data_IF_239298948387
#
_entry.id   IF_239298948387
#
_cell.length_a   1.000
_cell.length_b   1.000
_cell.length_c   1.000
_cell.angle_alpha   90.00
_cell.angle_beta   90.00
_cell.angle_gamma   90.00
#
_symmetry.space_group_name_H-M   'P 1'
#
loop_
_entity.id
_entity.type
_entity.pdbx_description
1 polymer ?
#
# COMPACT_ATOMS: atom_id res chain seq x y z
N UNK A 1 61.70 -15.29 -43.11
CA UNK A 1 61.13 -13.67 -42.94
C UNK A 1 59.79 -13.99 -43.85
N UNK A 2 58.81 -14.30 -42.71
CA UNK A 2 57.57 -13.33 -42.87
C UNK A 2 56.65 -13.59 -41.58
N UNK A 3 56.62 -12.76 -40.70
CA UNK A 3 55.98 -12.74 -39.54
C UNK A 3 54.21 -12.61 -40.17
N UNK A 4 53.45 -13.43 -39.84
CA UNK A 4 52.06 -13.16 -40.07
C UNK A 4 51.15 -13.02 -39.06
N UNK A 5 50.96 -11.61 -39.09
CA UNK A 5 49.74 -11.08 -37.78
C UNK A 5 48.38 -10.54 -38.66
N UNK A 6 47.84 -11.22 -37.86
CA UNK A 6 46.13 -10.83 -38.02
C UNK A 6 45.03 -11.59 -36.88
N UNK A 7 45.10 -10.63 -35.84
CA UNK A 7 44.15 -10.16 -35.72
C UNK A 7 42.78 -10.99 -35.04
N UNK A 8 42.77 -11.53 -33.86
CA UNK A 8 41.39 -11.91 -33.43
C UNK A 8 40.33 -10.41 -32.57
N UNK A 9 39.69 -10.12 -33.43
CA UNK A 9 38.18 -9.89 -32.55
C UNK A 9 37.81 -10.23 -31.63
N UNK A 10 37.92 -9.58 -30.62
CA UNK A 10 37.22 -9.90 -29.06
C UNK A 10 36.33 -8.76 -29.22
N UNK A 11 34.97 -9.58 -29.79
CA UNK A 11 33.95 -8.66 -29.48
C UNK A 11 33.48 -9.16 -27.98
N UNK A 12 33.68 -7.43 -27.13
CA UNK A 12 33.26 -7.49 -25.92
C UNK A 12 31.69 -7.69 -25.93
N UNK A 13 31.22 -8.59 -25.70
CA UNK A 13 30.02 -8.41 -25.20
C UNK A 13 29.50 -7.47 -23.83
N UNK A 14 29.66 -5.98 -24.17
CA UNK A 14 29.37 -4.87 -22.75
C UNK A 14 27.83 -5.39 -22.45
N UNK A 15 27.67 -6.32 -21.66
CA UNK A 15 26.23 -6.19 -20.53
C UNK A 15 25.99 -5.61 -20.30
N UNK A 16 25.06 -4.67 -20.74
CA UNK A 16 24.97 -3.39 -20.22
C UNK A 16 23.64 -3.93 -19.63
N UNK A 17 23.79 -4.30 -17.99
CA UNK A 17 22.63 -4.45 -17.72
C UNK A 17 21.72 -3.10 -17.37
N UNK A 18 20.69 -3.27 -18.38
CA UNK A 18 19.71 -2.09 -18.25
C UNK A 18 18.85 -2.45 -17.09
N UNK A 19 18.64 -1.54 -15.78
CA UNK A 19 17.86 -1.74 -14.57
C UNK A 19 16.89 -1.24 -15.27
N UNK A 20 15.42 -2.47 -16.13
CA UNK A 20 14.49 -2.08 -16.63
C UNK A 20 13.93 -0.95 -15.83
N UNK A 21 13.63 -0.21 -15.97
CA UNK A 21 12.39 0.76 -15.23
C UNK A 21 11.31 0.09 -15.22
N UNK A 22 10.78 0.08 -13.94
CA UNK A 22 9.50 -0.97 -13.65
C UNK A 22 8.28 -0.09 -14.62
N UNK A 23 7.81 -0.67 -15.35
CA UNK A 23 6.80 -0.46 -15.92
C UNK A 23 5.00 -0.52 -14.69
N UNK A 24 4.85 1.25 -15.43
CA UNK A 24 4.00 1.61 -14.37
C UNK A 24 2.75 1.30 -15.34
N UNK A 25 1.47 1.66 -14.69
CA UNK A 25 0.00 1.65 -15.23
C UNK A 25 -1.16 2.48 -14.47
N UNK A 26 -1.60 3.21 -15.35
CA UNK A 26 -2.92 3.92 -14.80
C UNK A 26 -4.04 4.06 -16.00
N UNK A 27 -5.79 4.64 -15.27
CA UNK A 27 -6.50 4.58 -16.71
C UNK A 27 -6.48 4.62 -18.17
N UNK A 28 -5.36 5.17 -18.25
CA UNK A 28 -4.86 5.91 -19.80
C UNK A 28 -3.73 4.89 -20.18
N UNK A 29 -3.20 4.55 -19.22
CA UNK A 29 -2.25 3.49 -19.74
C UNK A 29 -1.75 1.92 -18.87
N UNK A 30 -2.57 1.42 -19.74
CA UNK A 30 -2.92 -0.19 -19.47
C UNK A 30 -1.06 -0.76 -19.07
N UNK A 31 -1.41 -1.59 -18.44
CA UNK A 31 -0.70 -2.93 -18.45
C UNK A 31 -0.27 -3.79 -19.63
N UNK A 32 1.21 -4.22 -19.73
CA UNK A 32 1.04 -5.13 -21.14
C UNK A 32 0.69 -6.66 -21.02
N UNK A 33 0.82 -7.48 -21.45
CA UNK A 33 0.13 -8.84 -21.55
C UNK A 33 1.09 -9.68 -20.60
N UNK A 34 2.20 -9.55 -20.67
CA UNK A 34 3.33 -10.18 -20.30
C UNK A 34 3.78 -9.94 -18.78
N UNK A 35 2.94 -8.52 -18.50
CA UNK A 35 2.89 -8.57 -16.89
C UNK A 35 1.58 -7.43 -16.49
N UNK A 36 0.17 -8.63 -16.53
CA UNK A 36 -0.85 -7.67 -16.89
C UNK A 36 -1.25 -7.09 -15.93
N UNK A 37 -1.04 -7.39 -14.32
CA UNK A 37 -1.39 -7.01 -13.36
C UNK A 37 -0.50 -5.44 -12.88
N UNK A 38 -2.06 -4.74 -12.81
CA UNK A 38 -1.68 -3.44 -12.30
C UNK A 38 -2.09 -3.47 -10.86
N UNK A 39 -0.80 -3.37 -10.05
CA UNK A 39 -0.83 -3.68 -8.62
C UNK A 39 -1.16 -2.37 -7.69
N UNK A 40 -1.77 -2.32 -6.38
CA UNK A 40 -1.81 -0.54 -5.41
C UNK A 40 -1.12 -0.01 -5.64
N UNK A 41 0.08 0.43 -6.30
CA UNK A 41 1.15 1.47 -6.41
C UNK A 41 1.03 1.65 -7.77
N UNK A 42 0.34 0.87 -8.69
CA UNK A 42 0.19 1.57 -10.03
C UNK A 42 1.31 0.85 -10.79
N UNK A 43 2.00 -0.13 -10.68
CA UNK A 43 3.02 -0.77 -11.11
C UNK A 43 2.39 -2.00 -11.33
N UNK A 44 2.74 -2.71 -12.91
CA UNK A 44 2.79 -4.12 -13.83
C UNK A 44 3.70 -4.84 -13.00
N UNK A 45 2.87 -6.11 -13.33
CA UNK A 45 3.89 -7.57 -12.81
C UNK A 45 3.02 -8.68 -12.58
N UNK A 46 3.24 -9.50 -12.08
CA UNK A 46 2.48 -11.28 -12.27
C UNK A 46 2.86 -11.33 -10.37
N UNK A 47 2.07 -12.74 -9.98
CA UNK A 47 2.16 -12.84 -9.02
C UNK A 47 1.54 -11.82 -8.04
N UNK A 48 2.45 -11.44 -6.55
CA UNK A 48 1.83 -11.12 -5.75
C UNK A 48 1.11 -9.52 -6.16
N UNK A 49 1.63 -9.00 -7.34
CA UNK A 49 0.99 -7.99 -8.32
C UNK A 49 -0.14 -8.24 -8.61
N UNK A 50 -1.04 -9.52 -8.83
CA UNK A 50 -2.47 -9.52 -9.48
C UNK A 50 -3.28 -10.07 -7.94
N UNK A 51 -2.50 -10.17 -6.99
CA UNK A 51 -3.54 -10.39 -5.93
C UNK A 51 -4.07 -9.30 -4.80
N UNK A 52 -4.35 -8.80 -3.69
CA UNK A 52 -5.08 -8.18 -2.96
C UNK A 52 -4.18 -6.85 -3.71
N UNK A 53 -5.62 -5.44 -4.12
CA UNK A 53 -4.79 -4.01 -4.54
C UNK A 53 -4.73 -4.41 -6.22
N UNK A 54 -5.08 -5.37 -6.65
CA UNK A 54 -4.47 -5.13 -8.44
C UNK A 54 -5.89 -4.04 -8.85
N UNK A 55 -5.66 -3.80 -9.18
CA UNK A 55 -6.89 -2.42 -10.07
C UNK A 55 -7.09 -3.04 -11.91
N UNK A 56 -8.13 -3.98 -11.76
CA UNK A 56 -8.65 -4.56 -12.74
C UNK A 56 -9.05 -3.18 -14.63
N UNK A 57 -9.11 -2.20 -13.66
CA UNK A 57 -9.36 -0.98 -14.87
C UNK A 57 -7.72 -0.43 -15.56
N UNK A 58 -7.00 -0.67 -14.68
CA UNK A 58 -5.91 -0.46 -15.04
C UNK A 58 -4.75 -1.48 -15.99
N UNK A 59 -5.36 -2.51 -15.78
CA UNK A 59 -4.83 -3.77 -16.02
C UNK A 59 -5.07 -4.02 -17.03
N UNK A 60 -4.31 -5.14 -18.04
CA UNK A 60 -4.31 -5.87 -19.51
C UNK A 60 -5.55 -5.65 -19.78
N UNK A 61 -6.50 -6.78 -18.79
CA UNK A 61 -8.27 -6.85 -19.12
C UNK A 61 -8.22 -6.91 -18.02
N UNK A 62 -9.85 -6.96 -17.59
CA UNK A 62 -10.57 -6.78 -16.21
C UNK A 62 -10.60 -8.65 -15.54
N UNK A 63 -9.65 -9.57 -16.53
CA UNK A 63 -9.30 -10.64 -16.15
C UNK A 63 -7.97 -10.89 -15.85
N UNK A 64 -7.32 -9.91 -15.45
CA UNK A 64 -5.84 -9.77 -15.37
C UNK A 64 -5.37 -9.87 -13.83
N UNK A 65 -6.07 -9.71 -13.20
CA UNK A 65 -6.20 -9.69 -11.68
C UNK A 65 -6.90 -11.26 -10.80
N UNK A 66 -6.17 -11.33 -9.92
CA UNK A 66 -7.09 -12.63 -9.59
C UNK A 66 -8.11 -12.35 -8.26
N UNK A 67 -9.14 -12.98 -8.63
CA UNK A 67 -10.62 -12.70 -7.87
C UNK A 67 -10.46 -12.65 -6.35
N UNK A 68 -11.07 -11.80 -5.72
CA UNK A 68 -10.68 -11.45 -4.63
C UNK A 68 -11.85 -12.20 -3.26
N UNK A 69 -11.21 -12.97 -2.93
CA UNK A 69 -11.61 -13.57 -1.21
C UNK A 69 -12.97 -13.12 -1.18
N UNK A 70 -13.74 -13.87 -0.96
CA UNK A 70 -15.43 -13.56 -0.24
C UNK A 70 -15.09 -12.80 1.45
N UNK A 71 -15.65 -11.97 1.78
CA UNK A 71 -15.92 -11.80 3.18
C UNK A 71 -16.38 -13.13 4.07
N UNK A 72 -15.55 -13.45 4.68
CA UNK A 72 -15.84 -14.34 6.18
C UNK A 72 -16.37 -13.71 7.78
N UNK A 73 -17.34 -13.67 8.40
CA UNK A 73 -17.41 -12.82 9.88
C UNK A 73 -16.49 -13.45 10.86
N UNK A 74 -15.90 -13.10 11.12
CA UNK A 74 -14.42 -13.54 12.20
C UNK A 74 -13.88 -12.41 13.27
N UNK A 75 -13.32 -12.58 14.30
CA UNK A 75 -12.89 -12.46 15.25
C UNK A 75 -11.66 -12.57 15.06
N UNK A 76 -10.48 -11.63 14.46
CA UNK A 76 -8.79 -11.60 14.22
C UNK A 76 -8.64 -11.62 15.31
N UNK A 77 -7.92 -12.27 16.34
CA UNK A 77 -6.52 -12.33 16.86
C UNK A 77 -5.64 -11.41 16.90
N UNK A 78 -4.83 -10.75 17.46
CA UNK A 78 -4.25 -10.38 17.31
C UNK A 78 -2.88 -10.18 18.25
N UNK A 79 -2.75 -11.66 18.89
CA UNK A 79 -1.91 -12.16 20.42
C UNK A 79 -0.52 -12.83 19.82
N UNK A 80 -0.70 -12.91 18.49
CA UNK A 80 0.79 -13.77 17.80
C UNK A 80 0.74 -13.62 16.19
N UNK A 81 1.60 -14.50 15.57
CA UNK A 81 1.94 -13.69 14.42
C UNK A 81 1.28 -15.23 13.44
N UNK A 82 0.72 -16.25 13.72
CA UNK A 82 0.34 -17.75 13.17
C UNK A 82 -0.05 -17.26 12.03
N UNK A 83 -1.10 -16.35 12.19
CA UNK A 83 -1.90 -15.91 11.08
C UNK A 83 -1.94 -15.07 10.08
N UNK A 84 -0.53 -14.52 10.20
CA UNK A 84 -0.08 -13.77 9.18
C UNK A 84 1.57 -14.12 8.46
N UNK A 85 0.95 -13.72 6.85
CA UNK A 85 1.55 -14.72 5.89
C UNK A 85 2.60 -13.07 5.33
N UNK A 86 3.87 -13.57 5.44
CA UNK A 86 4.64 -12.21 3.96
C UNK A 86 3.78 -12.40 2.75
N UNK A 87 3.87 -11.39 2.25
CA UNK A 87 3.40 -10.94 0.98
C UNK A 87 4.21 -11.57 0.14
N UNK A 88 5.15 -12.27 0.34
CA UNK A 88 6.25 -13.21 -0.70
C UNK A 88 6.13 -14.52 -0.48
N UNK A 89 4.78 -14.84 0.02
CA UNK A 89 4.57 -16.19 -0.09
C UNK A 89 3.15 -16.35 0.08
N UNK A 90 2.23 -15.14 -0.24
CA UNK A 90 0.58 -15.47 -0.15
C UNK A 90 0.12 -15.59 -1.27
N UNK A 91 -0.04 -17.06 -1.66
CA UNK A 91 -1.38 -17.17 -2.91
C UNK A 91 -2.27 -16.86 -3.09
N UNK A 92 -2.96 -16.44 -2.17
CA UNK A 92 -4.29 -16.02 -2.44
C UNK A 92 -5.51 -17.01 -1.80
N UNK A 93 -4.87 -18.15 -0.58
CA UNK A 93 -5.58 -18.65 -0.01
C UNK A 93 -6.15 -17.96 1.26
N UNK A 94 -7.18 -17.29 1.65
CA UNK A 94 -7.79 -16.59 3.00
C UNK A 94 -7.55 -17.67 4.00
N UNK A 95 -7.67 -19.22 3.86
CA UNK A 95 -7.88 -19.95 4.37
C UNK A 95 -6.43 -20.35 5.54
N UNK A 96 -5.46 -19.92 4.94
CA UNK A 96 -3.68 -19.89 5.35
C UNK A 96 -3.46 -19.00 6.26
N UNK A 97 -3.92 -17.77 6.17
CA UNK A 97 -3.72 -16.85 7.06
C UNK A 97 -4.90 -15.44 6.82
N UNK A 98 -5.19 -15.47 7.95
CA UNK A 98 -6.27 -13.96 8.49
C UNK A 98 -5.35 -12.24 7.68
N UNK A 99 -3.84 -11.92 7.65
CA UNK A 99 -3.42 -11.28 7.41
C UNK A 99 -2.37 -11.21 6.30
N UNK A 100 -2.17 -10.93 5.51
CA UNK A 100 -0.96 -10.24 4.40
C UNK A 100 0.05 -9.39 4.96
N UNK A 101 1.16 -9.69 4.92
CA UNK A 101 2.31 -8.10 6.25
C UNK A 101 3.01 -7.92 4.48
N UNK A 102 3.20 -6.71 4.46
CA UNK A 102 4.35 -6.07 3.87
C UNK A 102 4.93 -4.94 5.31
N UNK A 103 6.24 -5.41 5.71
CA UNK A 103 7.09 -4.79 6.51
C UNK A 103 6.97 -5.55 7.83
N UNK A 104 7.19 -5.62 9.16
CA UNK A 104 7.09 -5.90 10.36
C UNK A 104 6.46 -5.86 11.68
N UNK A 105 5.56 -6.78 11.73
CA UNK A 105 4.40 -7.26 12.78
C UNK A 105 5.20 -8.05 13.71
N UNK A 106 5.20 -7.66 15.13
CA UNK A 106 5.67 -7.77 16.26
C UNK A 106 4.92 -8.05 17.14
N UNK A 107 4.84 -9.83 17.95
CA UNK A 107 3.54 -10.11 19.49
C UNK A 107 4.12 -9.11 20.37
N UNK A 108 3.32 -8.46 21.41
CA UNK A 108 3.79 -7.82 22.49
C UNK A 108 2.37 -7.81 23.01
N UNK A 109 2.64 -8.28 24.59
CA UNK A 109 1.67 -8.28 25.59
C UNK A 109 -0.06 -8.25 25.19
N UNK A 110 0.30 -9.91 24.51
CA UNK A 110 -1.13 -10.25 23.81
C UNK A 110 -1.75 -9.19 22.64
N UNK A 111 -0.98 -8.39 22.19
CA UNK A 111 -1.42 -7.54 21.00
C UNK A 111 -0.29 -7.85 19.58
N UNK A 112 -0.28 -6.99 18.87
CA UNK A 112 0.52 -6.84 17.32
C UNK A 112 1.43 -5.45 17.25
N UNK A 113 2.54 -5.04 17.40
CA UNK A 113 2.87 -4.05 17.05
C UNK A 113 3.41 -4.48 15.70
N UNK A 114 2.63 -3.12 15.01
CA UNK A 114 3.08 -2.64 13.56
C UNK A 114 4.41 -1.99 13.44
N UNK A 115 5.57 -2.38 12.95
CA UNK A 115 6.70 -1.32 13.22
C UNK A 115 7.63 -0.68 12.27
N UNK A 116 7.73 1.01 11.90
CA UNK A 116 8.48 1.33 11.11
C UNK A 116 9.70 1.64 11.62
N UNK A 117 10.77 1.22 10.91
CA UNK A 117 12.48 1.39 11.84
C UNK A 117 13.41 2.21 10.22
N UNK A 118 13.93 3.29 10.55
CA UNK A 118 14.50 3.93 9.81
C UNK A 118 14.52 3.64 8.33
N UNK A 119 14.54 4.55 7.75
CA UNK A 119 14.73 3.98 5.93
C UNK A 119 13.84 2.92 5.42
N UNK A 120 12.63 2.82 6.11
CA UNK A 120 11.47 1.85 5.67
C UNK A 120 10.18 2.11 5.75
N UNK A 121 9.23 2.05 4.54
CA UNK A 121 7.95 2.11 4.21
C UNK A 121 6.95 2.01 5.95
N UNK A 122 7.61 1.59 7.15
CA UNK A 122 6.65 1.47 7.61
C UNK A 122 5.81 -0.11 7.44
N UNK A 123 5.30 -0.94 8.15
CA UNK A 123 4.37 -2.21 8.04
C UNK A 123 3.06 -1.96 7.92
N UNK A 124 2.57 -3.03 6.57
CA UNK A 124 0.79 -2.45 6.46
C UNK A 124 0.53 -4.32 6.68
N UNK A 125 -0.44 -4.74 6.93
CA UNK A 125 -1.09 -5.84 7.29
C UNK A 125 -2.56 -5.48 6.62
N UNK A 126 -3.02 -6.19 5.75
CA UNK A 126 -3.95 -6.00 4.72
C UNK A 126 -4.95 -7.39 4.95
N UNK A 127 -6.24 -7.52 5.24
CA UNK A 127 -6.49 -9.04 5.24
C UNK A 127 -6.65 -9.63 4.31
N UNK A 128 -6.57 -11.11 4.20
CA UNK A 128 -7.10 -12.09 3.37
C UNK A 128 -8.04 -12.12 2.42
N UNK A 129 -9.59 -11.64 3.32
CA UNK A 129 -10.97 -11.19 2.74
C UNK A 129 -11.18 -10.12 2.18
N UNK A 130 -11.92 -9.84 1.44
CA UNK A 130 -12.54 -8.12 1.03
C UNK A 130 -14.64 -8.33 1.68
N UNK A 131 -14.38 -7.09 2.01
CA UNK A 131 -15.99 -6.88 2.94
C UNK A 131 -16.08 -5.98 1.73
N UNK A 132 -17.87 -6.25 1.15
CA UNK A 132 -18.60 -5.74 0.16
C UNK A 132 -19.71 -5.12 1.07
N UNK A 133 -19.54 -3.68 2.28
CA UNK A 133 -20.10 -3.32 3.04
C UNK A 133 -20.04 -4.43 4.28
N UNK A 134 -20.06 -4.01 5.46
CA UNK A 134 -20.17 -4.45 6.73
C UNK A 134 -19.45 -3.87 7.83
N UNK A 135 -19.43 -4.61 8.63
CA UNK A 135 -18.81 -3.57 10.17
C UNK A 135 -17.21 -4.13 11.05
N UNK A 136 -16.60 -3.79 10.65
CA UNK A 136 -15.14 -3.55 11.01
C UNK A 136 -14.85 -2.42 12.53
N UNK A 137 -14.39 -3.60 13.11
CA UNK A 137 -13.48 -3.19 14.44
C UNK A 137 -12.42 -3.44 14.88
N UNK A 138 -11.42 -2.30 15.42
CA UNK A 138 -9.89 -2.67 15.93
C UNK A 138 -9.86 -1.41 17.25
N UNK A 139 -9.08 -2.99 18.09
CA UNK A 139 -8.68 -1.73 19.24
C UNK A 139 -7.41 -1.53 18.79
N UNK A 140 -7.08 0.04 18.85
CA UNK A 140 -5.58 0.62 18.30
C UNK A 140 -5.02 1.23 19.31
N UNK A 141 -3.82 1.78 19.82
CA UNK A 141 -2.73 2.62 20.24
C UNK A 141 -2.20 2.96 18.83
N UNK A 142 -2.21 4.45 18.65
CA UNK A 142 -1.11 4.90 17.72
C UNK A 142 -0.06 5.09 17.76
N UNK A 143 0.69 5.33 16.85
CA UNK A 143 2.37 6.13 17.04
C UNK A 143 2.35 7.71 17.17
N UNK A 144 3.37 7.91 17.60
CA UNK A 144 3.50 9.50 18.04
C UNK A 144 4.97 9.75 17.08
N UNK A 145 4.67 11.12 17.31
CA UNK A 145 6.19 11.95 16.63
C UNK A 145 5.57 13.00 15.45
N UNK A 146 6.46 13.54 15.11
CA UNK A 146 6.01 13.99 13.58
C UNK A 146 6.49 13.71 12.53
N UNK A 147 5.89 13.47 11.28
CA UNK A 147 5.61 12.43 10.22
C UNK A 147 5.24 10.80 10.32
N UNK A 148 5.22 10.84 11.68
CA UNK A 148 4.49 9.38 11.84
C UNK A 148 3.00 8.95 11.98
N UNK A 149 2.68 8.17 11.25
CA UNK A 149 0.88 7.91 10.64
C UNK A 149 0.93 6.86 10.87
N UNK A 150 -0.26 6.32 11.74
CA UNK A 150 -1.05 5.35 11.75
C UNK A 150 -1.90 5.37 10.68
N UNK A 151 -2.79 4.07 10.55
CA UNK A 151 -3.92 4.03 9.60
C UNK A 151 -4.39 2.64 9.79
N UNK A 152 -6.10 2.72 9.38
CA UNK A 152 -6.92 1.38 9.56
C UNK A 152 -7.86 1.80 8.68
N UNK A 153 -7.75 1.06 7.22
CA UNK A 153 -8.35 1.37 6.18
C UNK A 153 -9.30 0.02 5.03
N UNK A 154 -10.49 1.07 4.89
CA UNK A 154 -10.72 0.21 3.93
C UNK A 154 -10.77 0.02 2.89
N UNK A 155 -9.90 -0.48 1.84
CA UNK A 155 -9.77 -0.08 0.38
C UNK A 155 -10.36 -1.52 -0.76
N UNK A 156 -10.39 -0.89 -1.62
CA UNK A 156 -10.69 -1.76 -2.97
C UNK A 156 -9.59 -1.85 -3.68
N UNK A 157 -10.10 -2.88 -4.55
CA UNK A 157 -8.89 -2.94 -6.13
C UNK A 157 -9.04 -1.84 -6.83
N UNK A 158 -10.25 -1.37 -7.07
CA UNK A 158 -10.49 -0.13 -7.87
C UNK A 158 -10.49 1.41 -6.87
N UNK A 159 -10.21 1.59 -5.53
CA UNK A 159 -9.59 2.37 -4.83
C UNK A 159 -10.98 3.26 -4.19
N UNK A 160 -11.83 3.00 -4.24
CA UNK A 160 -12.91 2.86 -3.20
C UNK A 160 -12.21 2.96 -1.65
N UNK A 161 -12.28 3.64 -1.10
CA UNK A 161 -11.07 3.84 0.62
C UNK A 161 -12.44 4.74 1.85
N UNK A 162 -12.18 3.90 2.64
CA UNK A 162 -12.41 4.59 4.04
C UNK A 162 -11.97 4.33 5.00
N UNK A 163 -11.67 5.34 5.25
CA UNK A 163 -10.26 5.77 6.38
C UNK A 163 -10.54 6.13 7.73
N UNK A 164 -9.90 5.49 8.66
CA UNK A 164 -8.82 6.74 9.93
C UNK A 164 -7.85 6.84 9.75
N UNK A 165 -7.36 7.93 10.05
CA UNK A 165 -5.57 8.15 10.35
C UNK A 165 -5.39 9.12 11.21
N UNK A 166 -4.04 8.80 11.80
CA UNK A 166 -3.78 9.56 13.15
C UNK A 166 -1.96 10.05 12.98
N UNK A 167 -2.15 11.39 12.72
CA UNK A 167 -1.35 12.11 12.66
C UNK A 167 -0.38 12.17 14.16
N UNK A 168 0.92 11.40 14.06
CA UNK A 168 1.72 11.35 15.29
C UNK A 168 1.96 12.61 16.71
N UNK A 169 1.91 13.84 15.90
CA UNK A 169 1.68 15.17 16.39
C UNK A 169 0.19 15.24 17.27
N UNK A 170 -0.68 14.95 16.87
CA UNK A 170 -2.19 14.96 16.95
C UNK A 170 -2.72 13.55 17.68
N UNK A 171 -2.59 13.93 18.86
CA UNK A 171 -3.14 12.35 19.96
C UNK A 171 -4.44 12.37 20.27
N UNK A 172 -4.87 13.24 20.28
CA UNK A 172 -6.45 13.73 20.91
C UNK A 172 -7.46 13.56 19.73
N UNK A 173 -6.91 13.39 18.46
CA UNK A 173 -7.49 13.15 17.21
C UNK A 173 -7.46 12.49 16.56
N UNK A 174 -8.69 11.64 15.92
CA UNK A 174 -9.37 10.76 14.68
C UNK A 174 -9.48 11.28 13.52
N UNK A 175 -8.89 11.66 12.38
CA UNK A 175 -8.69 11.74 11.47
C UNK A 175 -9.55 10.53 10.50
N UNK A 176 -11.12 11.12 9.85
CA UNK A 176 -11.92 9.90 8.89
C UNK A 176 -11.73 11.16 7.78
N UNK A 177 -11.61 10.32 6.44
CA UNK A 177 -11.75 10.14 5.39
C UNK A 177 -12.46 8.75 4.53
N UNK A 178 -13.07 9.62 3.10
CA UNK A 178 -12.94 8.42 1.93
C UNK A 178 -12.65 9.12 0.64
N UNK A 179 -12.90 8.38 -0.03
CA UNK A 179 -12.18 8.07 -1.39
C UNK A 179 -13.10 7.32 -2.32
N UNK A 180 -13.56 8.06 -3.24
CA UNK A 180 -14.25 6.98 -4.73
C UNK A 180 -13.32 6.86 -5.82
N UNK A 181 -13.29 5.44 -5.95
CA UNK A 181 -11.81 5.03 -7.20
C UNK A 181 -10.80 5.64 -7.51
N UNK A 182 -10.04 6.56 -5.67
CA UNK A 182 -8.77 6.65 -5.96
C UNK A 182 -9.55 8.33 -6.84
N UNK A 183 -10.08 8.77 -7.07
CA UNK A 183 -9.89 10.41 -7.00
C UNK A 183 -9.40 10.97 -5.79
N UNK A 184 -8.88 11.72 -5.63
CA UNK A 184 -8.57 12.51 -4.51
C UNK A 184 -9.18 13.38 -4.08
N UNK A 185 -10.23 14.16 -3.21
CA UNK A 185 -11.15 15.03 -3.08
C UNK A 185 -10.45 15.30 -1.22
N UNK A 186 -9.87 16.20 -1.28
CA UNK A 186 -9.57 16.55 0.07
C UNK A 186 -10.68 17.23 0.84
N UNK A 187 -11.90 17.78 0.51
CA UNK A 187 -12.98 18.38 1.50
C UNK A 187 -13.49 17.14 2.24
N UNK A 188 -12.97 15.54 2.03
CA UNK A 188 -13.98 15.07 2.63
C UNK A 188 -13.76 14.75 4.04
N UNK A 189 -12.10 15.08 4.20
CA UNK A 189 -11.76 14.96 5.42
C UNK A 189 -12.25 15.38 6.72
N UNK A 190 -12.50 15.08 7.54
CA UNK A 190 -13.00 15.39 9.03
C UNK A 190 -12.70 14.80 10.16
N UNK A 191 -12.65 15.71 11.31
CA UNK A 191 -12.10 15.10 12.67
C UNK A 191 -12.85 14.95 13.67
N UNK A 192 -12.82 13.55 14.55
CA UNK A 192 -13.24 13.19 15.38
C UNK A 192 -12.47 13.50 16.44
N UNK A 193 -13.17 14.94 16.96
CA UNK A 193 -11.88 15.18 18.43
C UNK A 193 -12.62 14.56 19.87
N UNK A 194 -11.66 14.94 20.98
CA UNK A 194 -12.05 14.74 22.55
C UNK A 194 -11.56 13.39 22.59
N UNK A 195 -10.61 12.79 21.83
CA UNK A 195 -9.94 11.10 21.95
C UNK A 195 -9.18 11.61 23.13
N UNK A 196 -9.28 10.86 24.39
CA UNK A 196 -8.24 10.77 24.89
C UNK A 196 -6.77 10.09 24.42
N UNK A 197 -5.75 10.64 24.92
CA UNK A 197 -4.47 10.41 23.89
C UNK A 197 -4.38 9.02 23.29
N UNK A 198 -4.21 8.81 22.45
CA UNK A 198 -4.35 7.33 21.27
C UNK A 198 -3.06 6.83 21.55
N UNK A 199 -1.92 7.35 21.73
CA UNK A 199 -0.80 6.53 21.91
C UNK A 199 -0.58 6.05 23.11
N UNK A 200 -1.31 6.37 24.22
CA UNK A 200 -1.23 6.21 25.63
C UNK A 200 -2.37 5.26 25.68
N UNK A 201 -3.62 5.27 25.38
CA UNK A 201 -4.99 4.56 25.44
C UNK A 201 -5.11 3.96 24.56
N UNK A 202 -5.65 2.69 24.58
CA UNK A 202 -6.70 1.92 23.61
C UNK A 202 -7.96 2.72 23.55
N UNK A 203 -8.55 2.59 22.57
CA UNK A 203 -9.71 2.68 21.79
C UNK A 203 -10.33 2.13 21.01
N UNK A 204 -11.50 1.50 20.59
CA UNK A 204 -12.10 0.51 19.80
C UNK A 204 -12.22 1.61 18.47
N UNK A 205 -12.26 1.62 17.63
CA UNK A 205 -12.36 2.11 16.46
C UNK A 205 -13.24 1.55 15.55
N UNK A 206 -14.38 1.96 15.19
CA UNK A 206 -15.38 1.03 14.04
C UNK A 206 -16.17 1.65 12.88
N UNK A 207 -15.65 0.88 11.89
CA UNK A 207 -16.53 1.50 10.47
C UNK A 207 -17.93 0.43 9.89
N UNK A 208 -19.05 1.25 10.57
CA UNK A 208 -20.07 0.61 9.76
C UNK A 208 -20.45 1.15 8.46
N UNK A 209 -20.56 0.10 6.98
CA UNK A 209 -20.41 0.05 5.87
C UNK A 209 -21.54 -0.10 5.47
N UNK A 210 -22.91 0.78 5.16
CA UNK A 210 -23.58 -0.13 4.63
C UNK A 210 -24.10 0.41 2.65
N UNK A 211 -24.89 0.26 1.93
CA UNK A 211 -24.99 0.92 0.63
C UNK A 211 -25.80 1.86 0.95
N UNK A 212 -26.05 2.76 1.86
CA UNK A 212 -26.85 4.28 2.40
C UNK A 212 -25.70 4.84 3.39
N UNK A 213 -24.67 4.53 3.65
CA UNK A 213 -24.04 5.12 4.60
C UNK A 213 -22.81 4.61 5.12
N UNK A 214 -21.96 5.56 5.42
CA UNK A 214 -21.00 4.97 5.99
C UNK A 214 -20.61 5.76 7.70
N UNK A 215 -20.70 5.19 8.82
CA UNK A 215 -20.59 5.69 9.96
C UNK A 215 -19.47 5.40 10.55
N UNK A 216 -18.84 6.18 11.14
CA UNK A 216 -17.66 5.77 12.15
C UNK A 216 -17.48 6.72 13.82
N UNK A 217 -17.43 5.24 14.54
CA UNK A 217 -17.39 5.00 16.25
C UNK A 217 -16.02 5.63 16.84
N UNK A 218 -15.77 6.33 17.93
CA UNK A 218 -14.59 5.75 18.47
C UNK A 218 -15.26 5.44 19.90
N UNK A 219 -14.70 4.14 20.27
CA UNK A 219 -15.66 3.64 22.03
C UNK A 219 -16.61 3.40 22.10
N UNK A 220 -17.73 3.06 20.65
CA UNK A 220 -18.64 2.81 20.56
C UNK A 220 -19.55 4.11 20.49
N UNK A 221 -19.36 5.21 20.01
CA UNK A 221 -20.09 6.30 20.11
C UNK A 221 -19.93 7.46 18.48
N UNK A 222 -20.59 7.89 17.97
CA UNK A 222 -21.33 8.28 16.57
C UNK A 222 -19.73 9.23 16.55
N UNK A 223 -18.97 9.29 15.54
CA UNK A 223 -17.96 10.52 15.47
C UNK A 223 -18.71 11.30 14.48
N UNK A 224 -19.09 10.32 13.37
CA UNK A 224 -19.31 10.84 11.97
C UNK A 224 -20.11 10.10 11.14
N UNK A 225 -21.14 10.70 10.26
CA UNK A 225 -21.97 9.70 9.24
C UNK A 225 -21.82 10.61 8.03
N UNK A 226 -21.70 9.92 6.63
CA UNK A 226 -21.08 10.25 5.98
C UNK A 226 -23.07 9.49 4.78
N UNK A 227 -23.54 10.30 4.14
CA UNK A 227 -24.35 9.50 3.42
C UNK A 227 -24.03 9.47 2.24
N UNK A 228 -24.45 8.04 1.39
CA UNK A 228 -24.21 8.24 0.12
C UNK A 228 -25.52 9.39 -0.52
N UNK A 229 -26.41 9.51 -0.27
CA UNK A 229 -27.25 10.69 -1.02
C UNK A 229 -26.78 12.40 -0.88
N UNK A 230 -25.35 12.31 -0.01
CA UNK A 230 -24.85 13.25 -0.03
C UNK A 230 -23.26 13.82 -1.02
N UNK A 231 -23.39 12.36 -1.81
CA UNK A 231 -22.34 12.10 -2.74
C UNK A 231 -22.70 12.57 -4.11
N UNK A 232 -23.85 13.14 -4.37
CA UNK A 232 -24.21 12.82 -5.76
C UNK A 232 -23.11 14.02 -6.46
N UNK A 233 -22.17 13.43 -7.99
CA UNK A 233 -21.85 14.23 -8.88
C UNK A 233 -23.02 14.46 -10.36
N UNK A 234 -22.95 15.86 -10.06
CA UNK A 234 -23.99 15.86 -11.56
C UNK A 234 -23.25 16.13 -12.34
N UNK A 235 -21.71 16.22 -12.44
CA UNK A 235 -21.16 16.14 -13.72
C UNK A 235 -20.52 14.65 -14.54
N UNK A 236 -20.62 13.66 -13.49
CA UNK A 236 -20.45 12.05 -13.60
C UNK A 236 -21.72 11.24 -13.58
N UNK A 237 -22.66 11.73 -13.18
CA UNK A 237 -23.95 11.11 -12.90
C UNK A 237 -23.42 10.07 -12.39
N UNK A 238 -23.58 10.24 -11.14
CA UNK A 238 -23.22 9.28 -10.46
C UNK A 238 -22.54 9.59 -8.98
N UNK A 239 -23.22 8.27 -7.95
CA UNK A 239 -23.11 8.65 -6.53
C UNK A 239 -21.39 8.55 -6.42
N UNK A 240 -20.34 9.66 -5.87
CA UNK A 240 -18.84 9.12 -5.70
C UNK A 240 -19.16 8.72 -3.85
N UNK A 241 -19.66 7.64 -3.79
CA UNK A 241 -19.54 6.92 -2.80
C UNK A 241 -18.75 5.43 -2.71
N UNK A 242 -18.27 5.00 -1.68
CA UNK A 242 -17.69 3.68 -1.35
C UNK A 242 -18.27 2.59 -1.71
N UNK A 243 -18.23 2.15 -2.59
CA UNK A 243 -19.65 1.00 -2.89
C UNK A 243 -19.01 -0.11 -3.73
N UNK A 244 -17.91 -0.65 -3.49
CA UNK A 244 -16.67 -1.87 -4.02
C UNK A 244 -16.34 -2.69 -2.62
N UNK A 245 -16.10 -4.38 -3.10
CA UNK A 245 -15.34 -4.67 -2.43
C UNK A 245 -14.10 -4.19 -1.64
N UNK A 246 -14.34 -4.05 -0.34
CA UNK A 246 -12.95 -3.74 0.19
C UNK A 246 -12.21 -4.40 1.18
N UNK A 247 -10.80 -4.74 1.29
CA UNK A 247 -10.09 -5.20 2.81
C UNK A 247 -9.66 -4.45 3.20
N UNK A 248 -9.51 -4.71 4.55
CA UNK A 248 -9.02 -4.42 5.61
C UNK A 248 -7.35 -4.22 5.46
N UNK A 249 -6.95 -2.56 5.67
CA UNK A 249 -5.40 -2.51 6.19
C UNK A 249 -5.31 -1.68 7.35
N UNK A 250 -4.12 -2.68 8.26
CA UNK A 250 -3.69 -1.83 9.19
C UNK A 250 -2.46 -1.22 8.69
N UNK A 251 -1.73 0.01 9.24
CA UNK A 251 -0.76 0.35 8.88
C UNK A 251 0.07 1.26 10.10
N UNK A 252 1.38 1.47 10.01
CA UNK A 252 2.11 2.44 10.22
C UNK A 252 2.90 2.97 9.28
N UNK A 253 3.27 4.00 9.12
CA UNK A 253 4.18 4.96 7.67
C UNK A 253 4.42 6.21 8.01
N UNK A 254 5.25 6.49 6.79
CA UNK A 254 6.40 7.46 7.34
C UNK A 254 5.77 8.66 6.39
N UNK A 255 4.93 9.19 6.56
CA UNK A 255 3.98 10.38 6.18
C UNK A 255 4.76 11.62 5.91
N UNK A 256 6.09 12.08 6.53
CA UNK A 256 6.64 12.98 7.00
C UNK A 256 8.53 12.26 6.07
N UNK A 257 8.39 11.28 5.60
CA UNK A 257 9.40 11.23 4.68
C UNK A 257 9.60 12.07 3.84
N UNK A 258 11.59 12.24 3.88
CA UNK A 258 11.53 13.11 2.70
C UNK A 258 11.42 13.14 1.11
N UNK A 259 11.12 12.08 0.73
CA UNK A 259 10.51 11.45 -0.82
C UNK A 259 8.92 11.54 -0.72
N UNK A 260 8.40 11.99 0.23
CA UNK A 260 6.54 12.07 -0.19
C UNK A 260 6.55 13.88 -0.74
N UNK A 261 5.43 13.68 -1.32
CA UNK A 261 5.22 15.37 -1.49
C UNK A 261 5.10 16.60 0.04
N UNK A 262 5.20 17.30 -0.71
CA UNK A 262 5.34 18.79 0.33
C UNK A 262 4.13 18.20 1.38
N UNK A 263 2.93 18.72 0.44
CA UNK A 263 1.87 18.34 1.35
C UNK A 263 1.37 17.43 2.44
N UNK A 264 1.86 15.87 1.92
CA UNK A 264 2.29 14.91 2.61
C UNK A 264 2.95 15.18 3.97
N UNK A 265 4.22 15.83 3.63
CA UNK A 265 5.24 16.12 4.61
C UNK A 265 4.30 16.95 6.25
N UNK A 266 3.96 18.39 5.20
CA UNK A 266 3.20 18.97 6.09
C UNK A 266 2.11 19.03 7.03
N UNK A 267 1.16 18.20 6.47
CA UNK A 267 -0.26 17.47 7.17
C UNK A 267 0.47 16.56 8.21
N UNK A 268 1.35 15.60 7.58
CA UNK A 268 1.84 14.86 8.95
C UNK A 268 2.65 15.31 10.55
N UNK A 269 2.58 16.17 9.85
CA UNK A 269 3.38 17.58 11.27
C UNK A 269 4.46 17.61 11.02
N UNK A 270 5.26 17.40 10.02
CA UNK A 270 6.49 17.73 9.29
C UNK A 270 7.39 16.54 9.42
N UNK A 271 8.70 16.70 8.93
CA UNK A 271 9.63 15.84 8.92
C UNK A 271 9.84 14.43 10.28
N UNK A 272 10.04 13.40 9.81
CA UNK A 272 10.40 12.50 10.98
C UNK A 272 11.52 12.65 11.56
N UNK A 273 11.51 12.58 13.09
CA UNK A 273 12.46 12.43 13.80
C UNK A 273 13.30 11.33 13.78
N UNK A 274 14.33 10.21 13.08
CA UNK A 274 14.78 9.08 13.35
C UNK A 274 15.48 9.29 14.86
N UNK A 275 15.95 10.25 15.09
CA UNK A 275 17.05 10.20 16.47
C UNK A 275 16.11 10.86 17.56
N UNK A 276 14.92 10.35 17.70
CA UNK A 276 13.81 10.79 18.62
C UNK A 276 13.87 9.92 19.83
N UNK A 277 13.97 9.96 21.02
CA UNK A 277 13.84 9.33 22.51
C UNK A 277 13.11 7.63 22.01
N UNK A 278 12.06 7.71 21.33
CA UNK A 278 11.71 6.46 21.26
C UNK A 278 12.11 5.42 19.93
N UNK A 279 12.69 6.07 19.39
CA UNK A 279 13.86 5.27 18.25
C UNK A 279 15.26 5.16 18.81
N UNK A 280 15.56 5.95 19.56
CA UNK A 280 16.83 5.81 20.69
C UNK A 280 16.84 4.42 21.49
N UNK A 281 15.19 4.35 22.09
CA UNK A 281 14.72 3.20 23.00
C UNK A 281 14.29 1.68 22.53
N UNK A 282 13.80 2.14 21.31
CA UNK A 282 13.00 0.70 20.84
C UNK A 282 13.58 0.14 19.41
N UNK A 283 14.46 1.55 18.62
CA UNK A 283 14.63 1.08 17.60
C UNK A 283 13.96 1.36 16.21
N UNK A 284 12.48 2.08 16.69
CA UNK A 284 11.60 2.00 15.52
C UNK A 284 10.25 2.91 16.42
N UNK A 285 9.34 2.93 15.20
CA UNK A 285 8.34 3.84 15.71
C UNK A 285 7.45 2.44 15.66
N UNK A 286 6.00 2.39 16.62
CA UNK A 286 5.13 1.66 16.48
C UNK A 286 3.66 1.91 16.52
N UNK A 287 2.88 1.81 16.19
CA UNK A 287 1.15 1.14 16.46
C UNK A 287 1.23 0.24 16.79
N UNK A 288 -0.10 0.14 17.97
CA UNK A 288 -0.22 -1.32 18.51
C UNK A 288 -1.70 -1.61 18.20
N UNK A 289 -1.72 -2.91 17.97
CA UNK A 289 -3.02 -3.50 17.68
C UNK A 289 -3.89 -4.52 17.96
N UNK A 290 -5.13 -4.30 18.82
CA UNK A 290 -5.28 -5.63 19.48
C UNK A 290 -6.34 -6.45 18.85
N UNK A 291 -7.30 -6.74 19.45
CA UNK A 291 -8.40 -7.75 18.03
C UNK A 291 -9.04 -6.83 17.27
N UNK A 292 -9.24 -7.45 16.70
CA UNK A 292 -10.28 -6.88 15.13
C UNK A 292 -11.29 -7.99 15.26
N UNK A 293 -12.88 -7.27 14.81
CA UNK A 293 -13.46 -7.92 14.37
C UNK A 293 -14.31 -7.20 12.92
N UNK A 294 -14.69 -8.30 12.06
CA UNK A 294 -15.44 -8.45 10.44
C UNK A 294 -16.59 -9.08 10.97
N UNK A 295 -17.38 -7.54 10.11
CA UNK A 295 -18.80 -8.64 9.98
C UNK A 295 -19.01 -8.48 9.07
N UNK A 296 -19.45 -9.31 7.73
CA UNK A 296 -19.71 -9.06 6.62
C UNK A 296 -21.20 -9.25 6.38
N UNK A 297 -21.40 -7.81 5.68
CA UNK A 297 -23.05 -7.21 5.38
C UNK A 297 -23.94 -8.74 5.09
N UNK A 298 -25.01 -8.68 5.45
CA UNK A 298 -26.08 -9.52 5.46
C UNK A 298 -27.14 -9.60 4.39
N UNK A 299 -26.78 -9.67 3.44
CA UNK A 299 -28.18 -9.53 2.34
C UNK A 299 -28.23 -10.69 1.11
N UNK A 300 -29.06 -11.21 0.74
CA UNK A 300 -29.27 -11.85 -0.03
C UNK A 300 -30.05 -11.32 -2.04
N UNK A 301 -29.86 -9.85 -1.64
CA UNK A 301 -29.91 -8.94 -3.41
C UNK A 301 -29.33 -8.22 -3.12
N UNK A 302 -28.49 -7.75 -4.42
CA UNK A 302 -27.47 -6.88 -4.46
C UNK A 302 -27.51 -5.48 -4.56
N UNK A 303 -26.87 -4.70 -3.84
CA UNK A 303 -25.27 -4.93 -3.90
C UNK A 303 -24.99 -5.29 -2.14
N UNK A 304 -24.05 -5.82 -2.23
CA UNK A 304 -23.24 -6.44 -1.05
C UNK A 304 -23.06 -7.95 -0.78
N UNK A 305 -23.78 -8.68 -1.62
CA UNK A 305 -23.90 -10.19 -1.54
C UNK A 305 -22.79 -10.51 -1.64
N UNK A 306 -22.31 -11.73 -0.56
CA UNK A 306 -21.24 -12.06 -0.06
C UNK A 306 -21.69 -14.34 -0.03
N UNK A 307 -21.96 -14.75 -0.76
CA UNK A 307 -22.40 -15.83 -1.04
C UNK A 307 -21.75 -16.92 -1.73
N UNK A 308 -20.82 -16.00 -2.44
CA UNK A 308 -19.71 -16.63 -3.38
C UNK A 308 -18.41 -17.24 -2.88
N UNK A 309 -17.61 -17.34 -3.50
CA UNK A 309 -16.20 -17.18 -3.15
C UNK A 309 -15.17 -16.30 -3.26
N UNK A 310 -16.10 -15.34 -4.54
CA UNK A 310 -14.87 -14.22 -4.55
C UNK A 310 -15.29 -13.25 -5.52
N UNK A 311 -14.96 -12.24 -5.55
CA UNK A 311 -15.47 -10.90 -6.40
C UNK A 311 -14.64 -10.80 -7.23
N UNK A 312 -15.42 -10.61 -8.64
CA UNK A 312 -14.93 -9.64 -9.53
C UNK A 312 -15.80 -8.49 -10.27
N UNK A 313 -14.96 -8.26 -11.66
CA UNK A 313 -16.00 -7.09 -12.15
C UNK A 313 -16.36 -7.51 -13.72
N UNK A 314 -17.30 -7.36 -13.83
CA UNK A 314 -17.65 -7.43 -15.73
C UNK A 314 -17.58 -6.11 -16.22
N UNK A 315 -17.63 -5.12 -15.88
CA UNK A 315 -17.17 -3.97 -16.32
C UNK A 315 -16.38 -2.89 -15.52
N UNK A 316 -15.58 -2.15 -16.58
CA UNK A 316 -14.48 -1.66 -15.72
C UNK A 316 -14.61 -0.20 -15.10
N UNK A 317 -16.32 0.16 -15.41
CA UNK A 317 -17.16 1.46 -14.37
C UNK A 317 -16.50 1.12 -12.99
N UNK A 318 -16.64 -0.65 -12.80
CA UNK A 318 -15.95 -0.31 -11.72
C UNK A 318 -16.98 0.38 -10.23
N UNK A 319 -18.53 0.38 -10.67
CA UNK A 319 -19.49 0.48 -9.61
C UNK A 319 -20.34 -0.67 -8.82
N UNK A 320 -20.90 -0.25 -7.66
CA UNK A 320 -21.67 -1.47 -7.32
C UNK A 320 -22.79 -2.49 -7.83
N UNK A 321 -22.84 -2.13 -9.38
CA UNK A 321 -23.58 -3.00 -9.84
C UNK A 321 -22.96 -3.62 -11.53
N UNK A 322 -21.68 -3.49 -10.97
CA UNK A 322 -21.05 -4.15 -11.86
C UNK A 322 -19.71 -5.41 -11.51
N UNK A 323 -20.12 -5.10 -9.87
CA UNK A 323 -19.22 -6.71 -8.88
C UNK A 323 -19.97 -7.75 -9.64
N UNK A 324 -19.40 -8.90 -8.92
CA UNK A 324 -20.19 -10.14 -9.11
C UNK A 324 -19.36 -10.85 -7.90
N UNK A 325 -20.42 -10.99 -7.44
CA UNK A 325 -20.20 -12.21 -6.23
C UNK A 325 -20.87 -13.53 -7.05
N UNK A 326 -19.14 -14.35 -7.06
CA UNK A 326 -19.21 -15.34 -8.10
C UNK A 326 -18.48 -16.58 -7.19
N UNK A 327 -17.97 -18.02 -7.71
CA UNK A 327 -17.34 -18.76 -7.38
C UNK A 327 -16.03 -19.04 -8.07
N UNK A 328 -15.32 -18.33 -8.75
CA UNK A 328 -14.09 -17.95 -9.25
C UNK A 328 -13.05 -18.05 -8.05
N UNK A 329 -11.64 -19.03 -8.76
CA UNK A 329 -10.83 -19.01 -7.83
C UNK A 329 -10.15 -18.40 -7.52
N UNK A 330 -9.13 -18.31 -6.12
CA UNK A 330 -8.80 -16.94 -5.77
C UNK A 330 -7.03 -17.36 -5.75
N UNK A 331 -7.04 -18.79 -5.45
CA UNK A 331 -5.42 -19.23 -5.40
C UNK A 331 -4.85 -19.62 -6.28
N UNK A 332 -3.41 -19.10 -6.61
CA UNK A 332 -2.43 -19.20 -7.44
C UNK A 332 -1.72 -20.58 -7.56
N UNK A 333 -1.14 -21.05 -7.95
CA UNK A 333 -0.14 -22.27 -8.63
C UNK A 333 1.14 -21.39 -7.59
N UNK A 334 1.56 -20.31 -8.55
CA UNK A 334 2.50 -19.85 -7.89
C UNK A 334 2.64 -18.40 -7.82
N UNK A 335 4.12 -17.99 -7.60
CA UNK A 335 3.97 -16.12 -7.77
C UNK A 335 4.18 -15.89 -9.35
N UNK A 336 4.31 -16.73 -10.35
CA UNK A 336 4.17 -16.46 -11.32
C UNK A 336 2.92 -16.35 -12.40
N UNK A 337 2.28 -16.67 -11.14
CA UNK A 337 0.70 -16.82 -11.79
C UNK A 337 -0.37 -15.79 -11.70
N UNK A 338 -1.12 -15.43 -12.59
CA UNK A 338 -2.08 -14.11 -12.90
C UNK A 338 -3.30 -14.37 -12.83
N UNK A 339 -4.18 -13.75 -13.01
CA UNK A 339 -6.07 -14.18 -12.99
C UNK A 339 -5.87 -14.72 -14.57
N UNK A 340 -5.19 -14.35 -15.72
CA UNK A 340 -5.51 -15.21 -16.81
C UNK A 340 -4.54 -16.65 -17.55
N UNK A 341 -4.04 -17.08 -16.02
CA UNK A 341 -3.01 -18.29 -15.53
C UNK A 341 -3.18 -18.33 -14.84
N UNK A 342 -3.82 -19.02 -13.52
CA UNK A 342 -3.64 -19.07 -12.21
C UNK A 342 -2.74 -20.46 -11.91
N UNK A 343 -2.59 -21.67 -12.82
CA UNK A 343 -2.34 -22.87 -12.94
C UNK A 343 -0.74 -22.42 -13.31
N UNK A 344 -0.06 -21.22 -13.45
CA UNK A 344 1.30 -20.96 -13.73
C UNK A 344 2.52 -22.04 -12.84
N UNK A 345 3.13 -22.95 -13.27
CA UNK A 345 4.46 -23.51 -12.09
C UNK A 345 5.48 -22.37 -12.62
N UNK A 346 6.44 -22.40 -11.18
CA UNK A 346 7.68 -21.98 -11.53
C UNK A 346 8.49 -22.75 -11.93
N UNK A 347 9.30 -22.28 -12.95
CA UNK A 347 11.00 -22.90 -14.27
C UNK A 347 11.33 -23.93 -13.31
N UNK A 348 11.63 -24.94 -13.45
CA UNK A 348 12.30 -26.13 -12.98
C UNK A 348 13.91 -25.14 -12.75
N UNK A 349 14.11 -24.49 -13.38
CA UNK A 349 15.72 -23.60 -13.16
C UNK A 349 14.84 -21.93 -12.57
N UNK A 350 15.48 -21.27 -11.71
CA UNK A 350 15.12 -20.14 -11.16
C UNK A 350 15.76 -18.64 -11.76
N UNK A 351 15.14 -18.90 -13.07
CA UNK A 351 16.27 -18.06 -14.35
C UNK A 351 14.42 -17.27 -14.24
N UNK A 352 14.42 -15.85 -14.44
CA UNK A 352 13.55 -15.16 -14.28
C UNK A 352 13.52 -13.13 -13.99
N UNK A 353 13.22 -12.62 -14.58
CA UNK A 353 13.37 -11.17 -14.16
C UNK A 353 11.82 -10.26 -14.16
N UNK A 354 10.71 -11.29 -14.02
CA UNK A 354 9.17 -10.98 -13.72
C UNK A 354 9.22 -10.15 -12.08
N UNK A 355 8.89 -8.94 -12.18
CA UNK A 355 8.80 -8.74 -10.99
C UNK A 355 7.57 -9.38 -10.42
N UNK A 356 7.81 -9.92 -9.19
CA UNK A 356 6.25 -10.78 -8.19
C UNK A 356 5.83 -10.24 -7.00
N UNK A 357 6.44 -9.09 -6.53
CA UNK A 357 6.07 -8.15 -5.15
C UNK A 357 6.35 -7.06 -5.96
N UNK A 358 4.95 -6.13 -5.57
CA UNK A 358 4.99 -4.85 -5.86
C UNK A 358 5.69 -3.94 -4.42
N UNK A 359 6.05 -3.01 -5.03
CA UNK A 359 7.09 -2.10 -3.77
C UNK A 359 8.28 -2.67 -4.16
N UNK A 360 8.87 -3.70 -4.75
CA UNK A 360 10.28 -4.31 -4.49
C UNK A 360 10.25 -4.17 -5.75
N UNK A 361 11.58 -3.71 -6.00
CA UNK A 361 12.59 -4.06 -7.70
C UNK A 361 13.75 -4.91 -7.72
N UNK A 362 13.35 -5.53 -8.49
CA UNK A 362 14.45 -6.84 -8.61
C UNK A 362 14.21 -7.95 -8.04
N UNK A 363 12.54 -8.08 -7.16
CA UNK A 363 12.07 -9.09 -6.65
C UNK A 363 11.61 -10.41 -7.70
N UNK A 364 12.39 -10.78 -8.18
CA UNK A 364 12.52 -11.82 -8.86
C UNK A 364 11.76 -13.42 -8.01
N UNK A 365 11.30 -14.25 -8.86
CA UNK A 365 10.69 -15.75 -7.91
C UNK A 365 11.30 -16.44 -7.35
N UNK A 366 12.68 -15.85 -7.12
CA UNK A 366 13.24 -16.49 -6.10
C UNK A 366 13.88 -15.65 -4.81
N UNK A 367 13.84 -14.22 -4.46
CA UNK A 367 14.03 -13.53 -3.42
C UNK A 367 12.95 -13.67 -2.50
N UNK A 368 13.59 -13.84 -1.53
CA UNK A 368 12.14 -14.02 -0.26
C UNK A 368 11.72 -12.69 0.74
N UNK A 369 11.58 -11.87 -0.70
CA UNK A 369 10.90 -10.57 -0.01
C UNK A 369 12.16 -9.25 0.41
N UNK A 370 13.33 -9.86 0.44
CA UNK A 370 14.68 -8.77 0.82
C UNK A 370 14.85 -8.49 -0.30
N UNK A 371 15.20 -7.02 -0.31
CA UNK A 371 15.81 -6.17 -1.57
C UNK A 371 17.05 -6.86 -1.97
N UNK A 372 17.15 -7.10 -3.08
CA UNK A 372 19.02 -6.74 -3.92
C UNK A 372 19.52 -6.17 -3.20
N UNK A 373 20.28 -6.56 -2.12
CA UNK A 373 21.26 -5.51 -1.70
C UNK A 373 21.95 -6.04 0.03
N UNK A 374 22.15 -7.53 0.43
CA UNK A 374 22.94 -7.67 1.41
C UNK A 374 23.09 -8.82 1.67
N UNK A 375 23.83 -9.13 0.39
CA UNK A 375 24.55 -10.83 1.05
C UNK A 375 25.41 -10.93 1.90
N UNK A 376 25.02 -10.41 3.58
CA UNK A 376 26.08 -10.93 4.63
C UNK A 376 26.47 -12.84 4.79
N UNK A 377 27.35 -12.65 3.43
CA UNK A 377 28.12 -14.03 3.36
C UNK A 377 29.34 -14.84 3.03
N UNK A 378 29.59 -13.86 4.21
CA UNK A 378 31.75 -13.86 4.18
C UNK A 378 32.20 -14.30 5.41
N UNK A 379 31.83 -16.04 5.20
CA UNK A 379 33.04 -16.76 5.93
C UNK A 379 34.19 -16.14 6.33
N UNK A 380 34.49 -15.68 7.39
CA UNK A 380 35.79 -15.88 8.02
C UNK A 380 37.24 -16.66 7.55
N UNK A 381 37.69 -15.94 7.13
CA UNK A 381 39.20 -16.15 7.13
C UNK A 381 40.39 -15.20 7.27
N UNK A 382 41.12 -14.75 8.13
CA UNK A 382 42.31 -14.15 8.49
C UNK A 382 43.09 -13.65 7.13
N UNK A 383 43.23 -12.70 7.20
CA UNK A 383 44.62 -12.16 7.04
C UNK A 383 44.67 -10.74 7.13
N UNK A 384 45.85 -9.73 7.76
CA UNK A 384 46.18 -8.48 7.91
C UNK A 384 46.92 -7.95 6.35
N UNK A 385 46.62 -6.87 6.86
CA UNK A 385 47.43 -5.95 5.66
C UNK A 385 46.75 -4.15 5.94
N UNK A 386 47.48 -2.95 6.11
CA UNK A 386 47.41 -1.77 6.67
C UNK A 386 47.31 -0.70 5.02
N UNK A 387 46.73 0.38 5.16
CA UNK A 387 47.04 1.52 4.73
C UNK A 387 45.95 2.45 4.49
N UNK A 388 46.66 3.79 5.12
CA UNK A 388 45.86 5.11 4.50
C UNK A 388 46.23 5.90 3.86
N UNK A 389 44.76 6.57 3.25
CA UNK A 389 45.28 7.32 2.63
C UNK A 389 43.44 8.68 2.73
N UNK A 390 43.84 9.81 2.49
CA UNK A 390 43.38 11.07 2.67
C UNK A 390 42.82 11.65 1.20
N UNK A 391 41.35 12.11 0.93
CA UNK A 391 41.56 12.94 -0.60
C UNK A 391 40.14 13.26 -1.01
N UNK A 392 39.43 14.69 -1.17
CA UNK A 392 38.65 15.49 -1.12
C UNK A 392 37.97 15.37 -2.66
N UNK A 393 35.96 15.37 -2.79
CA UNK A 393 35.37 16.44 -3.49
C UNK A 393 34.99 15.46 -4.56
N UNK A 394 33.97 15.09 -5.03
CA UNK A 394 33.16 15.79 -5.88
C UNK A 394 31.24 15.20 -5.63
N UNK A 395 30.92 16.24 -5.83
CA UNK A 395 29.22 15.91 -6.14
C UNK A 395 28.54 15.02 -7.37
N UNK A 396 28.69 13.76 -6.54
CA UNK A 396 27.52 13.46 -8.03
C UNK A 396 25.99 12.32 -6.92
N UNK A 397 25.50 12.47 -7.88
CA UNK A 397 23.77 11.80 -7.24
C UNK A 397 24.22 10.35 -6.47
N UNK A 398 24.09 10.42 -5.29
CA UNK A 398 24.22 8.93 -4.17
C UNK A 398 22.93 8.69 -4.63
N UNK A 399 23.43 7.18 -5.32
CA UNK A 399 21.96 6.12 -5.48
C UNK A 399 22.02 5.29 -4.67
N UNK A 400 21.42 5.90 -3.22
CA UNK A 400 20.49 5.10 -2.10
C UNK A 400 18.93 4.55 -2.40
N UNK A 401 18.72 3.36 -2.15
CA UNK A 401 17.41 3.30 -2.25
C UNK A 401 16.34 3.85 -1.23
N UNK A 402 15.61 4.74 -2.88
CA UNK A 402 14.43 5.71 -1.57
C UNK A 402 13.72 5.47 -3.22
N UNK A 403 12.39 5.51 -3.34
CA UNK A 403 11.11 6.01 -4.45
C UNK A 403 11.38 7.44 -4.66
N UNK A 404 11.70 7.78 -6.12
CA UNK A 404 11.69 9.48 -6.16
C UNK A 404 10.62 9.78 -7.52
N UNK A 405 9.59 10.25 -6.92
CA UNK A 405 8.70 11.14 -7.52
C UNK A 405 9.42 12.34 -8.22
N UNK A 406 9.74 12.10 -9.32
CA UNK A 406 9.56 13.36 -10.41
C UNK A 406 11.01 14.43 -9.92
N UNK A 407 12.10 14.19 -10.83
CA UNK A 407 13.25 15.30 -10.81
C UNK A 407 12.42 16.19 -12.25
N UNK A 408 11.95 17.47 -11.72
CA UNK A 408 12.04 18.27 -12.48
C UNK A 408 11.59 19.50 -11.76
N UNK A 409 13.11 20.73 -11.32
CA UNK A 409 13.10 21.90 -11.23
C UNK A 409 13.42 22.97 -12.06
N UNK A 410 12.21 23.52 -12.76
CA UNK A 410 12.64 25.04 -13.09
C UNK A 410 12.09 25.87 -11.64
N UNK A 411 12.90 26.79 -11.83
CA UNK A 411 12.70 27.13 -10.77
C UNK A 411 12.66 28.91 -11.11
N UNK A 412 11.26 29.90 -10.38
CA UNK A 412 11.33 31.27 -10.06
C UNK A 412 10.55 31.97 -8.96
N UNK A 413 11.34 31.88 -7.88
CA UNK A 413 10.60 32.80 -6.47
C UNK A 413 9.87 34.19 -6.57
N UNK A 414 8.85 34.56 -6.11
CA UNK A 414 9.36 35.69 -5.16
C UNK A 414 8.46 35.53 -4.05
N UNK A 415 8.86 36.41 -3.14
CA UNK A 415 7.92 36.54 -1.43
C UNK A 415 6.90 37.37 -1.13
N UNK A 416 6.54 37.21 -0.23
CA UNK A 416 6.04 37.81 0.88
C UNK A 416 4.40 37.99 1.76
N UNK A 417 4.78 37.97 2.78
CA UNK A 417 4.05 38.54 4.23
C UNK A 417 2.76 36.89 4.37
N UNK A 418 2.58 37.48 5.99
CA UNK A 418 2.30 36.27 6.69
C UNK A 418 0.46 37.43 6.90
N UNK A 419 -0.24 35.63 7.07
CA UNK A 419 -1.53 35.69 7.97
C UNK A 419 -2.15 34.48 8.05
N UNK A 420 -2.50 34.60 9.49
CA UNK A 420 -3.23 33.48 10.02
C UNK A 420 -4.48 33.06 8.87
N UNK A 421 -4.57 31.37 9.21
CA UNK A 421 -5.14 30.69 8.43
C UNK A 421 -5.93 29.71 8.53
N UNK A 422 -6.94 29.11 8.76
CA UNK A 422 -7.54 27.82 9.50
C UNK A 422 -6.88 27.11 9.01
N UNK A 423 -6.79 26.02 9.17
CA UNK A 423 -5.87 24.72 8.54
C UNK A 423 -6.81 23.83 7.76
N UNK A 424 -6.94 23.94 6.07
CA UNK A 424 -7.47 22.99 5.46
C UNK A 424 -6.50 21.97 5.57
N UNK A 425 -7.40 20.67 6.41
CA UNK A 425 -6.65 19.21 6.07
C UNK A 425 -6.52 18.61 4.83
N UNK A 426 -5.19 18.40 3.99
CA UNK A 426 -5.25 17.87 3.14
C UNK A 426 -4.91 16.78 3.81
N UNK A 427 -5.66 15.25 4.08
CA UNK A 427 -5.37 13.91 4.08
C UNK A 427 -4.26 13.28 3.29
N UNK A 428 -4.38 12.07 3.94
CA UNK A 428 -2.95 11.57 3.05
C UNK A 428 -3.71 10.84 1.98
N UNK A 429 -2.74 10.74 0.84
CA UNK A 429 -2.58 10.09 -0.33
C UNK A 429 -2.33 8.45 -0.46
N UNK A 430 -2.91 7.24 0.12
CA UNK A 430 -2.05 5.90 0.23
C UNK A 430 -2.24 5.67 -1.41
N UNK A 431 -3.30 6.47 -2.17
CA UNK A 431 -3.14 6.37 -3.63
C UNK A 431 -2.65 7.86 -4.09
N UNK A 432 -1.51 8.45 -3.96
CA UNK A 432 -1.20 9.43 -5.06
C UNK A 432 -0.16 8.94 -6.22
N UNK A 433 -1.78 8.70 -6.88
CA UNK A 433 -1.18 8.16 -8.90
C UNK A 433 -1.49 9.46 -9.14
N UNK A 434 -0.37 9.83 -10.16
CA UNK A 434 0.10 11.39 -10.77
C UNK A 434 -0.99 11.02 -11.89
N UNK A 435 -2.29 12.64 -11.70
CA UNK A 435 -2.86 12.88 -12.56
C UNK A 435 -1.92 13.47 -13.36
N UNK A 436 -1.18 13.65 -14.80
CA UNK A 436 -1.06 14.39 -15.73
C UNK A 436 -2.18 15.09 -16.49
N UNK A 437 -2.38 16.37 -15.85
CA UNK A 437 -3.28 16.93 -16.62
C UNK A 437 -2.55 17.67 -17.72
N UNK A 438 -2.75 17.19 -18.96
CA UNK A 438 -2.51 17.95 -20.27
C UNK A 438 -3.62 19.43 -20.64
N UNK A 439 -3.12 20.62 -20.56
CA UNK A 439 -4.02 21.81 -20.49
C UNK A 439 -3.22 21.88 -21.74
N UNK A 440 -4.59 21.75 -22.70
CA UNK A 440 -4.48 22.55 -24.78
C UNK A 440 -6.09 22.67 -24.40
N UNK A 441 -5.48 24.67 -24.61
CA UNK A 441 -6.67 25.71 -25.04
C UNK A 441 -7.63 25.11 -25.76
N UNK A 442 -8.76 25.58 -25.98
CA UNK A 442 -9.45 26.78 -26.40
C UNK A 442 -11.45 26.98 -25.61
#
# INVERSE_FOLDING_TARGET
MMRTWLSAAVVLFGASSVLADQTTCSLDNHCPEETPCCSQYGQCGVGAYCLGGCDPRMSFSLDSCVPAPVCASKTLKMDNTDNVVDVSKYLGDPTQADWVAQGSAVPFNGNTLLTMKPNTAGTVLASTVYLWYGNVKAKIKTGRGAGVVTAFILLSDVKDEIDYEWVGTELDIAQTNYYFQGIPDYTHSANITDVSDTNANFHEYEIRWTPDDITWLVDGVVGRVQKKSDTWNATANQWDFPQTPSRLQLSIWPGGASTNAKGTIDWAGGPIDWDSADIQRDGYYYATFGEVDIECYQTNTPPGTNSGKSYTYKDAKATNDTVVDGDDNTILKSLLGTGLDMDKELPATASGTAEVIPGLSGGGPGTNGEAAGSSDGGSSSSSSGSSSSSGSGSTKCDSSSGFQQNCNSDSSSTSGAAVRQDHILIGSSFAAIATVLGALML
#
